data_IF_740637464786
#
_entry.id   IF_740637464786
#
_cell.length_a   1.000
_cell.length_b   1.000
_cell.length_c   1.000
_cell.angle_alpha   90.00
_cell.angle_beta   90.00
_cell.angle_gamma   90.00
#
_symmetry.space_group_name_H-M   'P 1'
#
loop_
_entity.id
_entity.type
_entity.pdbx_description
1 polymer ?
#
# COMPACT_ATOMS: atom_id res chain seq x y z
N UNK A 1 28.99 4.42 -32.36
CA UNK A 1 29.01 4.04 -31.90
C UNK A 1 28.44 3.67 -31.28
N UNK A 2 29.00 2.98 -30.99
CA UNK A 2 28.61 2.63 -29.60
C UNK A 2 27.22 3.27 -28.83
N UNK A 3 26.44 3.26 -28.27
CA UNK A 3 25.34 3.86 -28.19
C UNK A 3 25.14 2.76 -27.34
N UNK A 4 25.13 2.65 -25.82
CA UNK A 4 25.43 1.21 -24.86
C UNK A 4 23.97 1.05 -24.52
N UNK A 5 22.68 0.75 -24.67
CA UNK A 5 21.51 0.69 -24.21
C UNK A 5 21.88 0.79 -22.45
N UNK A 6 20.80 1.57 -21.86
CA UNK A 6 21.36 1.82 -20.21
C UNK A 6 20.00 1.21 -19.75
N UNK A 7 19.64 0.54 -18.70
CA UNK A 7 18.28 0.25 -18.44
C UNK A 7 18.24 1.52 -16.97
N UNK A 8 17.01 1.37 -16.51
CA UNK A 8 17.50 2.51 -15.24
C UNK A 8 17.94 1.43 -13.98
N UNK A 9 17.99 2.61 -12.55
CA UNK A 9 18.47 1.67 -11.80
C UNK A 9 17.65 2.10 -10.71
N UNK A 10 17.01 1.81 -9.99
CA UNK A 10 15.68 1.61 -8.79
C UNK A 10 17.05 2.51 -7.81
N UNK A 11 16.60 3.03 -6.82
CA UNK A 11 17.54 3.06 -5.75
C UNK A 11 16.28 2.62 -4.33
N UNK A 12 16.58 2.63 -3.17
CA UNK A 12 16.04 1.48 -2.00
C UNK A 12 14.53 2.19 -1.96
N UNK A 13 13.62 0.73 -1.89
CA UNK A 13 12.87 0.81 -1.55
C UNK A 13 12.37 2.13 0.09
N UNK A 14 11.48 2.89 0.15
CA UNK A 14 11.06 3.04 1.13
C UNK A 14 10.30 2.51 2.32
N UNK A 15 10.34 2.98 3.09
CA UNK A 15 9.77 2.07 4.34
C UNK A 15 8.04 2.36 4.08
N UNK A 16 7.42 1.46 4.28
CA UNK A 16 5.89 1.06 3.55
C UNK A 16 5.38 2.48 5.01
N UNK A 17 4.41 2.65 4.03
CA UNK A 17 3.27 4.16 4.69
C UNK A 17 2.65 3.19 5.28
N UNK A 18 1.77 4.16 6.52
CA UNK A 18 0.86 3.89 7.42
C UNK A 18 -0.17 2.97 5.91
N UNK A 19 -0.76 1.93 7.31
CA UNK A 19 -2.40 1.16 6.58
C UNK A 19 -3.45 1.84 6.74
N UNK A 20 -4.29 2.33 5.24
CA UNK A 20 -5.29 2.49 5.18
C UNK A 20 -6.04 2.25 6.20
N UNK A 21 -6.90 1.44 6.98
CA UNK A 21 -7.14 1.27 7.70
C UNK A 21 -6.16 0.37 8.88
N UNK A 22 -7.12 0.58 10.07
CA UNK A 22 -6.65 -0.44 11.07
C UNK A 22 -7.27 -1.59 10.93
N UNK A 23 -8.12 -1.86 10.60
CA UNK A 23 -8.53 -2.93 10.78
C UNK A 23 -9.37 -3.48 9.28
N UNK A 24 -10.26 -4.87 9.37
CA UNK A 24 -11.25 -4.61 8.05
C UNK A 24 -10.40 -4.88 6.67
N UNK A 25 -9.11 -5.15 6.52
CA UNK A 25 -7.86 -4.90 5.46
C UNK A 25 -8.08 -3.50 4.78
N UNK A 26 -6.97 -3.43 4.73
CA UNK A 26 -6.89 -1.85 3.98
C UNK A 26 -5.47 -1.93 3.07
N UNK A 27 -4.84 -1.18 2.53
CA UNK A 27 -3.69 -1.17 2.09
C UNK A 27 -2.53 -0.53 2.22
N UNK A 28 -0.92 -0.73 2.18
CA UNK A 28 -0.49 -0.09 2.62
C UNK A 28 1.16 0.46 1.23
N UNK A 29 1.69 1.05 1.11
CA UNK A 29 2.49 1.61 0.06
C UNK A 29 4.01 1.86 0.47
N UNK A 30 5.14 1.53 -0.73
CA UNK A 30 5.72 1.83 -0.56
C UNK A 30 6.63 2.22 -1.56
N UNK A 31 7.90 3.34 -1.81
CA UNK A 31 7.98 4.37 -3.22
C UNK A 31 8.92 3.79 -2.89
N UNK A 32 9.66 3.83 -4.39
CA UNK A 32 11.10 4.29 -4.78
C UNK A 32 11.47 5.11 -5.70
N UNK A 33 12.51 5.06 -6.08
CA UNK A 33 12.81 6.45 -7.49
C UNK A 33 14.15 6.02 -8.05
N UNK A 34 14.19 5.99 -9.07
CA UNK A 34 15.19 5.79 -9.86
C UNK A 34 16.58 6.65 -9.68
N UNK A 35 17.71 5.98 -9.46
CA UNK A 35 19.31 6.90 -9.15
C UNK A 35 19.73 6.98 -10.79
N UNK A 36 19.17 6.20 -11.85
CA UNK A 36 19.77 6.61 -12.46
C UNK A 36 18.68 6.53 -13.58
N UNK A 37 18.19 7.55 -14.99
CA UNK A 37 17.47 7.29 -16.37
C UNK A 37 18.09 6.26 -16.65
N UNK A 38 17.00 5.63 -17.47
CA UNK A 38 17.25 4.51 -18.58
C UNK A 38 18.00 5.61 -19.51
N UNK A 39 18.43 4.89 -20.51
CA UNK A 39 18.77 5.81 -21.74
C UNK A 39 19.05 5.04 -22.80
N UNK A 40 19.04 5.43 -24.09
CA UNK A 40 19.63 5.26 -25.57
C UNK A 40 18.71 3.50 -25.30
N UNK A 41 17.19 4.09 -25.14
CA UNK A 41 16.82 2.73 -25.44
C UNK A 41 16.45 1.74 -24.58
N UNK A 42 17.25 1.90 -23.48
CA UNK A 42 17.38 0.85 -22.19
C UNK A 42 15.73 1.09 -21.81
N UNK A 43 15.97 -0.46 -20.82
CA UNK A 43 14.48 -0.90 -20.26
C UNK A 43 13.93 0.08 -19.34
N UNK A 44 13.32 0.31 -18.58
CA UNK A 44 13.12 -0.18 -16.64
C UNK A 44 11.95 -0.37 -16.55
N UNK A 45 12.61 -1.91 -15.83
CA UNK A 45 11.24 -2.94 -15.79
C UNK A 45 10.92 -2.35 -14.20
N UNK A 46 9.75 -2.94 -14.15
CA UNK A 46 9.26 -3.15 -12.55
C UNK A 46 8.89 -1.52 -12.11
N UNK A 47 8.37 -1.40 -10.78
CA UNK A 47 7.98 0.17 -10.50
C UNK A 47 8.35 0.15 -9.59
N UNK A 48 8.09 1.89 -9.67
CA UNK A 48 8.50 2.55 -7.71
C UNK A 48 7.78 2.71 -7.02
N UNK A 49 6.44 1.53 -7.31
CA UNK A 49 5.45 1.87 -6.08
C UNK A 49 5.48 0.05 -5.77
N UNK A 50 5.08 0.20 -4.92
CA UNK A 50 4.54 -1.52 -4.49
C UNK A 50 3.08 -1.41 -3.19
N UNK A 51 2.24 -2.02 -3.37
CA UNK A 51 1.40 -2.48 -2.45
C UNK A 51 1.03 -3.55 -1.85
N UNK A 52 0.70 -3.71 -0.52
CA UNK A 52 0.14 -4.67 -0.10
C UNK A 52 -0.67 -4.43 0.72
N UNK A 53 -1.65 -5.26 0.87
CA UNK A 53 -2.85 -5.46 2.24
C UNK A 53 -1.84 -5.99 3.63
N UNK A 54 -2.85 -4.95 4.12
CA UNK A 54 -2.59 -4.53 6.25
C UNK A 54 -3.69 -4.71 6.62
N UNK A 55 -3.50 -5.01 7.97
CA UNK A 55 -4.41 -5.21 8.82
C UNK A 55 -5.66 -5.67 8.28
N UNK A 56 -5.82 -7.27 7.71
CA UNK A 56 -6.74 -7.40 7.68
C UNK A 56 -7.51 -8.12 8.28
N UNK A 57 -7.84 -8.36 9.63
CA UNK A 57 -8.22 -8.93 10.67
C UNK A 57 -9.09 -8.16 10.36
N UNK A 58 -10.24 -9.05 11.34
CA UNK A 58 -11.27 -8.02 11.30
C UNK A 58 -11.48 -7.22 12.62
N UNK A 59 -13.08 -6.51 12.02
CA UNK A 59 -12.57 -5.15 13.15
C UNK A 59 -13.63 -5.52 14.54
N UNK A 60 -12.91 -5.69 15.73
CA UNK A 60 -13.15 -6.47 17.09
C UNK A 60 -14.64 -5.72 16.68
N UNK A 61 -15.20 -6.50 17.71
CA UNK A 61 -16.11 -6.68 18.35
C UNK A 61 -17.46 -5.72 17.71
N UNK A 62 -17.07 -4.85 16.48
CA UNK A 62 -17.51 -3.69 15.91
C UNK A 62 -18.94 -4.19 15.75
N UNK A 63 -19.46 -5.37 14.89
CA UNK A 63 -20.63 -5.71 14.24
C UNK A 63 -21.10 -6.33 15.38
N UNK A 64 -20.73 -6.69 16.52
CA UNK A 64 -21.35 -7.80 17.22
C UNK A 64 -21.75 -6.43 18.04
N UNK A 65 -21.36 -5.81 18.49
CA UNK A 65 -21.90 -4.85 19.43
C UNK A 65 -22.92 -3.99 18.69
N UNK A 66 -22.90 -3.63 17.63
CA UNK A 66 -24.13 -2.85 16.76
C UNK A 66 -25.30 -3.60 17.42
N UNK A 67 -25.73 -5.03 17.07
CA UNK A 67 -26.62 -5.70 17.13
C UNK A 67 -26.81 -5.53 18.60
N UNK A 68 -26.06 -5.77 19.65
CA UNK A 68 -26.30 -5.88 20.98
C UNK A 68 -27.32 -4.68 21.29
N UNK A 69 -26.50 -3.90 20.84
CA UNK A 69 -27.16 -2.20 21.66
C UNK A 69 -28.26 -1.90 21.14
N UNK A 70 -28.70 -2.57 20.15
CA UNK A 70 -30.03 -2.22 19.14
C UNK A 70 -30.78 -1.34 19.64
N UNK A 71 -30.58 -1.55 21.25
CA UNK A 71 -31.68 -0.75 22.19
C UNK A 71 -31.04 0.88 22.13
N UNK A 72 -29.69 0.85 22.24
CA UNK A 72 -29.16 1.72 22.06
C UNK A 72 -28.72 2.35 20.60
N UNK A 73 -28.06 4.09 21.04
CA UNK A 73 -27.75 4.32 19.31
C UNK A 73 -26.45 4.02 18.98
N UNK A 74 -25.82 3.63 20.03
CA UNK A 74 -24.44 3.27 19.52
C UNK A 74 -23.91 2.28 18.48
N UNK A 75 -24.91 1.51 17.82
CA UNK A 75 -24.76 0.90 16.56
C UNK A 75 -24.08 1.86 15.95
N UNK A 76 -24.61 2.88 15.70
CA UNK A 76 -24.16 3.41 14.39
C UNK A 76 -22.80 3.40 14.09
N UNK A 77 -22.11 3.56 14.99
CA UNK A 77 -20.45 3.46 14.88
C UNK A 77 -20.17 2.32 14.44
N UNK A 78 -20.96 1.23 14.65
CA UNK A 78 -20.20 -0.02 14.76
C UNK A 78 -19.44 -0.52 13.33
N UNK A 79 -19.83 0.68 12.45
CA UNK A 79 -19.05 -0.24 11.02
C UNK A 79 -19.04 1.31 10.17
#
# INVERSE_FOLDING_TARGET
MGLFTEDCVWGPWSTWLSCSKTCGGGTETRLRTKTKAERNGGNCPESGFDIKTCNTQSCPGKQSVCYLLIFQTLFEICC
#
